data_IF_353692169787
#
_entry.id   IF_353692169787
#
_cell.length_a   1.000
_cell.length_b   1.000
_cell.length_c   1.000
_cell.angle_alpha   90.00
_cell.angle_beta   90.00
_cell.angle_gamma   90.00
#
_symmetry.space_group_name_H-M   'P 1'
#
loop_
_entity.id
_entity.type
_entity.pdbx_description
1 polymer ?
#
# COMPACT_ATOMS: atom_id res chain seq x y z
N UNK A 1 -77.70 0.32 -29.30
CA UNK A 1 -77.56 -0.30 -28.13
C UNK A 1 -76.05 0.03 -28.07
N UNK A 2 -75.75 0.41 -27.23
CA UNK A 2 -75.21 0.13 -25.64
C UNK A 2 -74.20 -1.20 -25.56
N UNK A 3 -73.13 -0.70 -25.09
CA UNK A 3 -72.61 -2.01 -24.60
C UNK A 3 -71.60 -2.64 -24.69
N UNK A 4 -70.13 -3.13 -24.48
CA UNK A 4 -69.59 -2.99 -23.17
C UNK A 4 -67.86 -3.17 -23.17
N UNK A 5 -67.35 -2.18 -22.47
CA UNK A 5 -65.42 -2.85 -21.82
C UNK A 5 -65.97 -3.48 -20.76
N UNK A 6 -65.18 -4.58 -20.04
CA UNK A 6 -63.84 -4.62 -20.12
C UNK A 6 -63.22 -5.81 -20.21
N UNK A 7 -62.13 -6.40 -20.58
CA UNK A 7 -60.94 -6.42 -19.48
C UNK A 7 -59.83 -6.29 -19.42
N UNK A 8 -58.96 -5.34 -18.83
CA UNK A 8 -57.55 -5.18 -18.67
C UNK A 8 -56.59 -6.13 -17.54
N UNK A 9 -55.67 -6.76 -18.38
CA UNK A 9 -54.76 -7.44 -17.50
C UNK A 9 -53.46 -6.77 -18.29
N UNK A 10 -53.08 -5.60 -17.85
CA UNK A 10 -51.43 -4.92 -18.10
C UNK A 10 -50.64 -5.95 -16.77
N UNK A 11 -49.91 -7.04 -17.74
CA UNK A 11 -48.56 -6.76 -17.12
C UNK A 11 -47.14 -6.51 -17.80
N UNK A 12 -47.19 -5.06 -17.85
CA UNK A 12 -45.80 -4.69 -18.67
C UNK A 12 -44.95 -4.96 -17.33
N UNK A 13 -43.59 -5.68 -18.54
CA UNK A 13 -42.27 -4.53 -18.23
C UNK A 13 -41.58 -5.92 -18.83
N UNK A 14 -40.28 -5.66 -19.63
CA UNK A 14 -39.66 -4.19 -20.41
C UNK A 14 -38.40 -4.94 -21.03
N UNK A 15 -38.43 -4.74 -22.35
CA UNK A 15 -37.31 -4.05 -23.06
C UNK A 15 -36.22 -4.39 -22.61
N UNK A 16 -35.53 -5.84 -22.63
CA UNK A 16 -33.74 -5.66 -23.24
C UNK A 16 -33.58 -4.84 -23.62
N UNK A 17 -32.18 -4.33 -23.63
CA UNK A 17 -31.39 -3.85 -24.04
C UNK A 17 -31.70 -1.89 -24.11
N UNK A 18 -31.11 -1.18 -22.83
CA UNK A 18 -30.77 -0.01 -22.44
C UNK A 18 -29.73 -0.18 -21.53
N UNK A 19 -28.48 0.10 -22.17
CA UNK A 19 -27.35 0.92 -21.44
C UNK A 19 -27.53 0.90 -20.08
N UNK A 20 -26.71 0.02 -19.64
CA UNK A 20 -25.98 0.23 -18.50
C UNK A 20 -24.28 0.43 -18.00
N UNK A 21 -24.61 1.81 -18.49
CA UNK A 21 -23.47 2.38 -17.64
C UNK A 21 -23.16 2.23 -16.08
N UNK A 22 -22.56 0.59 -16.12
CA UNK A 22 -21.32 0.60 -15.10
C UNK A 22 -20.18 0.74 -15.18
N UNK A 23 -19.45 1.83 -14.90
CA UNK A 23 -18.96 2.63 -14.74
C UNK A 23 -17.66 2.12 -13.34
N UNK A 24 -17.33 0.52 -13.21
CA UNK A 24 -16.71 -0.01 -12.61
C UNK A 24 -15.31 -0.47 -13.21
N UNK A 25 -14.74 0.99 -12.99
CA UNK A 25 -13.54 1.68 -13.42
C UNK A 25 -12.73 0.32 -11.95
N UNK A 26 -12.81 -1.21 -12.29
CA UNK A 26 -11.60 -1.32 -11.81
C UNK A 26 -10.47 -1.07 -12.41
N UNK A 27 -9.62 -0.10 -11.35
CA UNK A 27 -8.97 0.96 -11.66
C UNK A 27 -7.78 0.06 -12.06
N UNK A 28 -7.07 -0.46 -12.85
CA UNK A 28 -5.86 -1.54 -13.39
C UNK A 28 -4.65 -1.10 -11.88
N UNK A 29 -4.99 -1.67 -10.82
CA UNK A 29 -3.87 -1.73 -10.10
C UNK A 29 -2.81 -2.39 -10.75
N UNK A 30 -2.24 -2.42 -12.02
CA UNK A 30 -1.39 -2.84 -12.29
C UNK A 30 0.08 -2.62 -11.39
N UNK A 31 0.87 -3.17 -10.95
CA UNK A 31 2.31 -3.25 -10.72
C UNK A 31 3.11 -2.38 -11.00
N UNK A 32 2.44 -0.90 -11.39
CA UNK A 32 3.13 -0.27 -12.47
C UNK A 32 3.37 1.09 -11.91
N UNK A 33 3.97 0.95 -10.54
CA UNK A 33 4.63 2.03 -9.89
C UNK A 33 6.32 1.73 -8.99
N UNK A 34 6.21 0.50 -8.87
CA UNK A 34 7.38 -0.19 -7.81
C UNK A 34 8.36 0.16 -8.60
N UNK A 35 8.61 0.44 -9.94
CA UNK A 35 9.33 1.23 -10.50
C UNK A 35 10.39 2.34 -9.99
N UNK A 36 8.92 3.62 -9.42
CA UNK A 36 9.29 4.50 -8.68
C UNK A 36 10.08 4.25 -7.71
N UNK A 37 9.59 2.98 -6.75
CA UNK A 37 10.19 3.06 -5.38
C UNK A 37 11.64 3.31 -5.16
N UNK A 38 12.60 3.38 -4.51
CA UNK A 38 14.18 3.39 -3.90
C UNK A 38 14.06 1.75 -4.55
N UNK A 39 14.88 1.22 -5.09
CA UNK A 39 15.77 -0.01 -5.09
C UNK A 39 16.01 -0.36 -3.54
N UNK A 40 15.75 -2.03 -2.90
CA UNK A 40 16.31 -2.09 -1.60
C UNK A 40 17.97 -2.03 -1.20
N UNK A 41 18.64 -2.33 -2.52
CA UNK A 41 20.12 -2.01 -2.33
C UNK A 41 20.52 0.06 -2.60
N UNK A 42 19.55 0.78 -2.75
CA UNK A 42 19.41 2.54 -2.73
C UNK A 42 19.41 2.24 -1.28
N UNK A 43 18.69 2.02 -0.46
CA UNK A 43 18.42 2.11 0.65
C UNK A 43 19.33 2.13 1.86
N UNK A 44 19.42 3.01 2.82
CA UNK A 44 20.89 3.40 3.90
C UNK A 44 20.06 3.37 4.90
N UNK A 45 20.13 2.53 6.11
CA UNK A 45 19.85 2.50 7.16
C UNK A 45 20.26 3.23 8.39
N UNK A 46 20.43 3.72 9.54
CA UNK A 46 20.85 3.74 10.97
C UNK A 46 20.16 3.37 11.77
N UNK A 47 20.84 3.34 12.73
CA UNK A 47 19.83 3.02 14.02
C UNK A 47 19.05 4.34 14.62
N UNK A 48 17.66 3.99 15.07
CA UNK A 48 17.18 4.66 15.59
C UNK A 48 16.61 4.90 17.11
N UNK A 49 16.39 5.60 17.87
CA UNK A 49 15.72 6.05 19.03
C UNK A 49 15.02 6.71 19.43
N UNK A 50 13.57 6.57 19.67
CA UNK A 50 12.51 7.52 19.87
C UNK A 50 12.67 8.03 21.50
N UNK A 51 12.76 8.62 22.36
CA UNK A 51 12.94 8.91 23.89
C UNK A 51 11.89 8.78 24.34
N UNK A 52 10.49 8.94 23.48
CA UNK A 52 9.12 9.23 24.20
C UNK A 52 8.82 8.03 24.75
N UNK A 53 9.15 7.09 23.65
CA UNK A 53 8.87 5.46 23.84
C UNK A 53 10.03 4.55 24.85
N UNK A 54 9.10 3.46 25.69
CA UNK A 54 9.64 3.00 26.29
C UNK A 54 10.57 1.72 25.52
N UNK A 55 11.71 1.03 26.26
CA UNK A 55 12.49 0.21 25.23
C UNK A 55 11.15 -1.00 25.49
N UNK A 56 11.29 -1.91 24.14
CA UNK A 56 11.71 -2.07 23.28
C UNK A 56 11.26 -0.96 21.95
N UNK A 57 9.92 -0.45 22.13
CA UNK A 57 8.93 0.15 21.37
C UNK A 57 10.03 1.25 20.90
N UNK A 58 10.33 1.82 21.10
CA UNK A 58 11.25 3.25 21.09
C UNK A 58 12.44 3.03 20.19
N UNK A 59 12.92 1.25 20.26
CA UNK A 59 14.46 1.55 18.85
C UNK A 59 14.27 0.74 17.48
N UNK A 60 14.68 1.28 16.82
CA UNK A 60 14.84 0.74 15.32
C UNK A 60 15.54 1.01 14.66
N UNK A 61 15.18 1.36 13.34
CA UNK A 61 16.44 1.81 12.23
C UNK A 61 15.71 2.41 11.43
N UNK A 62 15.92 4.29 11.00
CA UNK A 62 15.89 4.91 10.23
C UNK A 62 16.41 4.51 8.95
N UNK A 63 15.37 4.91 7.70
CA UNK A 63 15.70 4.28 6.15
C UNK A 63 15.40 5.30 5.46
N UNK A 64 16.54 5.55 4.50
CA UNK A 64 16.78 6.85 3.93
C UNK A 64 17.30 6.54 2.31
N UNK A 65 16.20 7.02 1.47
CA UNK A 65 17.16 6.76 0.07
C UNK A 65 17.12 8.00 -0.92
N UNK A 66 17.27 8.33 -2.21
CA UNK A 66 17.32 9.01 -2.95
C UNK A 66 16.98 8.30 -4.64
N UNK A 67 15.68 8.99 -4.90
CA UNK A 67 15.64 7.89 -6.25
C UNK A 67 14.67 8.87 -6.99
N UNK A 68 14.59 9.47 -8.43
CA UNK A 68 13.81 10.05 -9.41
C UNK A 68 13.74 11.11 -8.84
N UNK A 69 14.59 11.82 -8.25
CA UNK A 69 14.82 13.11 -7.92
C UNK A 69 14.00 13.51 -6.28
N UNK A 70 13.44 12.21 -5.90
CA UNK A 70 12.71 12.47 -4.82
C UNK A 70 13.37 11.96 -3.51
N UNK A 71 13.23 12.68 -2.51
CA UNK A 71 14.04 12.16 -1.16
C UNK A 71 13.19 11.20 -0.56
N UNK A 72 13.19 9.77 0.06
CA UNK A 72 12.44 9.10 0.95
C UNK A 72 12.85 8.99 2.09
N UNK A 73 12.15 8.69 3.35
CA UNK A 73 12.11 8.45 4.37
C UNK A 73 11.04 7.77 5.35
N UNK A 74 11.46 6.71 6.11
CA UNK A 74 10.98 5.96 6.46
C UNK A 74 11.50 5.11 8.17
N UNK A 75 10.75 4.29 9.08
CA UNK A 75 11.13 3.89 10.08
C UNK A 75 10.64 2.84 10.85
N UNK A 76 11.61 1.67 11.21
CA UNK A 76 11.15 0.64 11.83
C UNK A 76 11.01 1.14 13.57
N UNK A 77 10.54 0.37 14.40
CA UNK A 77 10.31 0.62 15.26
C UNK A 77 10.08 -0.85 16.55
N UNK A 78 10.20 -1.20 17.36
CA UNK A 78 10.06 -2.04 18.30
C UNK A 78 10.71 -3.60 17.70
N UNK A 79 12.18 -3.51 17.17
CA UNK A 79 12.87 -4.12 16.35
C UNK A 79 14.49 -3.71 16.81
N UNK A 80 15.18 -5.00 16.94
CA UNK A 80 16.99 -4.55 16.83
C UNK A 80 17.03 -4.86 15.45
N UNK A 81 16.50 -5.52 14.52
CA UNK A 81 16.94 -6.17 13.50
C UNK A 81 17.04 -5.00 12.27
N UNK A 82 18.26 -4.69 11.43
CA UNK A 82 17.91 -3.90 10.32
C UNK A 82 17.97 -4.60 9.61
N UNK A 83 16.66 -4.53 8.65
CA UNK A 83 15.69 -4.91 7.47
C UNK A 83 16.80 -5.00 6.12
N UNK A 84 17.59 -4.42 5.52
CA UNK A 84 18.53 -4.12 4.82
C UNK A 84 19.29 -5.33 5.01
N UNK A 85 19.50 -6.23 5.83
CA UNK A 85 20.36 -7.81 5.86
C UNK A 85 19.36 -8.80 4.61
N UNK A 86 20.60 -8.93 3.74
CA UNK A 86 20.17 -10.06 3.11
C UNK A 86 19.32 -11.14 3.39
N UNK A 87 18.95 -11.67 4.48
CA UNK A 87 18.52 -12.45 5.29
C UNK A 87 16.40 -12.42 4.90
N UNK A 88 16.83 -11.10 5.62
CA UNK A 88 15.22 -10.55 4.81
C UNK A 88 14.40 -10.72 4.03
N UNK A 89 15.50 -10.26 2.64
CA UNK A 89 15.35 -10.19 1.28
C UNK A 89 14.13 -9.36 1.34
N UNK A 90 14.20 -7.86 2.02
CA UNK A 90 13.29 -7.12 1.34
C UNK A 90 12.86 -6.24 0.50
N UNK A 91 11.53 -6.08 -0.10
CA UNK A 91 11.97 -6.23 -1.71
C UNK A 91 10.44 -4.91 -1.69
N UNK A 92 10.48 -4.10 -2.55
CA UNK A 92 8.94 -3.47 -2.91
C UNK A 92 7.41 -3.70 -3.16
N UNK A 93 6.57 -4.01 -2.68
CA UNK A 93 5.25 -4.90 -2.72
C UNK A 93 4.19 -3.94 -2.79
N UNK A 94 3.74 -2.44 -2.57
CA UNK A 94 2.77 -1.79 -3.06
C UNK A 94 3.44 -0.47 -3.04
N UNK A 95 3.43 0.59 -4.23
CA UNK A 95 3.10 1.94 -4.42
C UNK A 95 1.97 2.74 -4.41
N UNK A 96 1.76 3.50 -3.36
CA UNK A 96 0.18 4.09 -3.45
C UNK A 96 1.06 5.91 -3.13
N UNK A 97 -0.11 6.54 -3.79
CA UNK A 97 -0.35 7.97 -3.34
C UNK A 97 -1.48 8.01 -2.23
N UNK A 98 -1.05 9.34 -1.17
CA UNK A 98 -2.83 9.39 -0.32
C UNK A 98 -1.95 10.84 0.05
N UNK A 99 -3.10 12.01 -0.23
CA UNK A 99 -3.17 13.13 0.11
C UNK A 99 -1.71 13.91 -0.07
N UNK A 100 -1.61 13.45 -1.21
CA UNK A 100 -0.12 14.09 -2.64
C UNK A 100 1.27 13.90 -1.92
N UNK A 101 1.13 12.68 -0.72
CA UNK A 101 2.29 12.27 -0.88
C UNK A 101 2.61 10.75 -0.96
N UNK A 102 3.42 10.11 -1.29
CA UNK A 102 3.78 8.86 -1.96
C UNK A 102 4.63 8.15 -0.87
N UNK A 103 4.31 6.56 -1.01
CA UNK A 103 4.16 5.66 -0.18
C UNK A 103 4.90 4.80 -1.49
N UNK A 104 6.05 3.39 0.02
CA UNK A 104 7.02 2.45 -0.98
C UNK A 104 6.54 1.44 0.10
N UNK A 105 5.66 0.32 -0.07
CA UNK A 105 5.80 -0.66 1.37
C UNK A 105 6.34 -1.85 0.74
N UNK A 106 7.04 -2.11 1.62
CA UNK A 106 8.17 -2.80 1.50
C UNK A 106 7.96 -4.08 2.45
N UNK A 107 7.63 -5.92 1.80
CA UNK A 107 7.86 -6.73 2.90
C UNK A 107 8.90 -7.29 2.59
N UNK A 108 9.14 -7.85 3.69
CA UNK A 108 10.47 -9.41 3.62
C UNK A 108 9.90 -10.60 3.63
N UNK A 109 10.45 -11.68 3.87
CA UNK A 109 10.51 -13.49 4.52
C UNK A 109 10.75 -12.90 5.78
N UNK A 110 9.46 -13.45 6.41
CA UNK A 110 9.07 -13.69 8.04
C UNK A 110 10.44 -14.84 8.62
N UNK A 111 11.11 -14.66 9.08
CA UNK A 111 12.33 -15.69 9.76
C UNK A 111 11.92 -15.89 11.35
N UNK A 112 12.09 -17.02 11.94
CA UNK A 112 11.76 -17.04 13.70
C UNK A 112 13.33 -17.72 13.62
N UNK A 113 14.10 -16.76 14.74
CA UNK A 113 15.15 -17.21 15.33
C UNK A 113 15.30 -17.31 16.90
N UNK A 114 15.92 -18.53 17.61
CA UNK A 114 15.44 -18.73 18.58
C UNK A 114 14.31 -18.20 20.01
N UNK A 115 13.25 -19.02 18.72
CA UNK A 115 12.21 -18.39 19.47
C UNK A 115 11.61 -16.63 19.40
N UNK A 116 12.50 -15.98 18.82
CA UNK A 116 12.16 -14.43 18.38
C UNK A 116 11.46 -14.37 16.77
N UNK A 117 10.25 -14.03 16.48
CA UNK A 117 9.94 -13.66 15.27
C UNK A 117 10.72 -12.13 14.56
N UNK A 118 11.07 -12.56 13.48
CA UNK A 118 11.11 -11.00 12.72
C UNK A 118 10.18 -11.15 11.20
N UNK A 119 9.25 -10.09 11.59
CA UNK A 119 8.37 -10.18 10.37
C UNK A 119 8.77 -8.67 9.41
N UNK A 120 9.73 -8.50 8.69
CA UNK A 120 9.88 -7.54 8.02
C UNK A 120 8.63 -6.28 7.01
N UNK A 121 8.36 -5.35 8.08
CA UNK A 121 7.93 -4.59 7.00
C UNK A 121 8.23 -2.95 7.12
N UNK A 122 8.43 -2.34 5.95
CA UNK A 122 9.30 -1.04 5.76
C UNK A 122 8.09 -0.04 4.71
N UNK A 123 7.73 1.07 5.70
CA UNK A 123 7.11 2.36 4.70
C UNK A 123 7.96 3.28 4.14
N UNK A 124 8.40 3.58 3.06
CA UNK A 124 8.83 4.85 3.01
C UNK A 124 7.98 5.64 2.70
N UNK A 125 8.43 6.81 2.53
CA UNK A 125 7.39 8.05 1.97
C UNK A 125 7.96 9.17 1.47
N UNK A 126 7.89 10.05 0.58
CA UNK A 126 8.82 10.89 0.31
C UNK A 126 8.53 11.97 1.43
N UNK A 127 9.94 12.71 0.85
CA UNK A 127 9.72 14.07 2.21
C UNK A 127 9.60 15.26 1.16
N UNK A 128 8.08 15.94 1.49
CA UNK A 128 7.27 17.10 1.05
C UNK A 128 8.47 18.22 1.38
N UNK A 129 8.82 18.76 0.14
CA UNK A 129 10.03 20.02 0.46
C UNK A 129 8.75 20.97 1.08
N UNK A 130 9.23 21.80 2.06
CA UNK A 130 8.55 22.70 3.31
C UNK A 130 7.62 23.85 2.63
#
# INVERSE_FOLDING_TARGET
MIGLIPNFYAVFSAINNLHSRTRDQASPHQATGLDQCPATRDLQSKPYTDPDLPAPYGKGCQYTATTNDKAWTGQTAATKDDYLDPEYALKAEEFSERNGKVYCDYGGKRLIKNGEVADPYLRLSTISDP
#
